data_IF_235053280810
#
_entry.id   IF_235053280810
#
_cell.length_a   1.000
_cell.length_b   1.000
_cell.length_c   1.000
_cell.angle_alpha   90.00
_cell.angle_beta   90.00
_cell.angle_gamma   90.00
#
_symmetry.space_group_name_H-M   'P 1'
#
loop_
_entity.id
_entity.type
_entity.pdbx_description
1 polymer ?
#
# COMPACT_ATOMS: atom_id res chain seq x y z
N UNK A 1 -21.02 -36.69 -75.98
CA UNK A 1 -21.33 -34.71 -76.30
C UNK A 1 -22.16 -34.02 -75.50
N UNK A 2 -21.54 -32.77 -75.56
CA UNK A 2 -22.59 -31.98 -74.63
C UNK A 2 -22.91 -32.07 -73.10
N UNK A 3 -22.20 -31.36 -71.87
CA UNK A 3 -22.72 -29.88 -72.28
C UNK A 3 -22.45 -29.36 -70.83
N UNK A 4 -21.79 -28.01 -70.69
CA UNK A 4 -21.35 -27.16 -69.87
C UNK A 4 -22.37 -26.93 -68.75
N UNK A 5 -22.30 -26.98 -67.43
CA UNK A 5 -22.55 -25.40 -66.79
C UNK A 5 -21.74 -25.48 -64.99
N UNK A 6 -20.86 -24.23 -64.75
CA UNK A 6 -20.59 -23.88 -63.64
C UNK A 6 -21.68 -23.39 -62.68
N UNK A 7 -22.00 -23.56 -61.11
CA UNK A 7 -22.14 -22.65 -60.32
C UNK A 7 -21.13 -22.02 -59.74
N UNK A 8 -20.19 -20.96 -59.79
CA UNK A 8 -20.74 -19.77 -58.53
C UNK A 8 -20.35 -20.12 -56.99
N UNK A 9 -19.26 -19.58 -56.20
CA UNK A 9 -18.79 -19.92 -54.82
C UNK A 9 -19.51 -18.56 -54.42
N UNK A 10 -20.00 -18.73 -53.30
CA UNK A 10 -20.09 -17.93 -52.13
C UNK A 10 -19.28 -18.52 -50.96
N UNK A 11 -18.08 -17.25 -50.88
CA UNK A 11 -17.10 -17.05 -49.66
C UNK A 11 -18.18 -16.58 -48.50
N UNK A 12 -17.79 -17.53 -47.04
CA UNK A 12 -17.58 -16.12 -46.32
C UNK A 12 -17.86 -16.88 -44.77
N UNK A 13 -16.77 -17.02 -44.14
CA UNK A 13 -16.91 -17.07 -42.75
C UNK A 13 -17.61 -18.34 -41.68
N UNK A 14 -16.18 -19.31 -41.39
CA UNK A 14 -16.37 -19.35 -39.60
C UNK A 14 -14.93 -19.63 -38.97
N UNK A 15 -14.11 -19.02 -38.94
CA UNK A 15 -13.41 -19.51 -37.54
C UNK A 15 -13.45 -18.56 -36.51
N UNK A 16 -13.65 -19.63 -35.47
CA UNK A 16 -13.23 -19.19 -34.29
C UNK A 16 -14.52 -19.89 -33.07
N UNK A 17 -13.48 -21.15 -32.70
CA UNK A 17 -13.60 -21.53 -31.08
C UNK A 17 -12.49 -21.57 -30.61
N UNK A 18 -11.66 -20.62 -30.49
CA UNK A 18 -10.47 -20.72 -29.62
C UNK A 18 -10.73 -19.77 -28.31
N UNK A 19 -11.10 -19.50 -27.71
CA UNK A 19 -11.03 -18.37 -26.45
C UNK A 19 -12.57 -19.09 -25.69
N UNK A 20 -11.52 -20.26 -25.20
CA UNK A 20 -12.35 -19.91 -23.26
C UNK A 20 -11.18 -20.60 -22.41
N UNK A 21 -10.63 -19.79 -21.70
CA UNK A 21 -9.43 -20.00 -20.84
C UNK A 21 -8.26 -19.09 -20.48
N UNK A 22 -9.21 -17.86 -20.73
CA UNK A 22 -8.68 -16.55 -20.08
C UNK A 22 -9.17 -16.32 -18.83
N UNK A 23 -10.20 -16.45 -18.47
CA UNK A 23 -11.41 -16.02 -17.36
C UNK A 23 -10.77 -15.79 -16.32
N UNK A 24 -9.99 -16.76 -16.20
CA UNK A 24 -9.30 -16.64 -14.28
C UNK A 24 -8.41 -16.29 -13.71
N UNK A 25 -7.61 -15.25 -14.68
CA UNK A 25 -6.26 -14.98 -14.24
C UNK A 25 -6.32 -13.46 -13.84
N UNK A 26 -7.84 -13.07 -13.90
CA UNK A 26 -8.08 -11.34 -13.01
C UNK A 26 -8.70 -11.59 -11.70
N UNK A 27 -7.89 -11.85 -11.12
CA UNK A 27 -7.88 -11.74 -9.64
C UNK A 27 -7.81 -10.63 -9.43
N UNK A 28 -8.69 -9.45 -9.03
CA UNK A 28 -8.64 -8.18 -8.87
C UNK A 28 -7.69 -8.18 -7.58
N UNK A 29 -6.57 -7.34 -7.65
CA UNK A 29 -5.81 -6.82 -6.91
C UNK A 29 -6.49 -6.46 -5.28
N UNK A 30 -6.03 -6.77 -4.19
CA UNK A 30 -6.83 -6.38 -2.99
C UNK A 30 -6.23 -4.84 -3.38
N UNK A 31 -7.25 -3.89 -2.74
CA UNK A 31 -7.06 -2.00 -2.83
C UNK A 31 -6.16 -1.76 -2.19
N UNK A 32 -5.45 -2.98 -1.13
CA UNK A 32 -3.76 -1.90 -0.35
C UNK A 32 -2.80 -2.99 -1.02
N UNK A 33 -2.99 -3.73 -2.05
CA UNK A 33 -1.61 -4.35 -2.67
C UNK A 33 -0.60 -3.27 -2.97
N UNK A 34 -0.41 -2.33 -3.38
CA UNK A 34 0.18 -1.55 -4.06
C UNK A 34 1.11 -0.51 -3.03
N UNK A 35 0.34 -0.63 -1.74
CA UNK A 35 0.76 -0.07 -0.03
C UNK A 35 1.45 -0.77 0.56
N UNK A 36 1.25 -2.18 0.25
CA UNK A 36 1.74 -4.04 0.62
C UNK A 36 2.99 -3.50 0.46
N UNK A 37 3.07 -3.45 -1.05
CA UNK A 37 4.25 -3.78 -1.85
C UNK A 37 5.32 -2.86 -0.96
N UNK A 38 4.79 -1.77 -1.33
CA UNK A 38 5.64 -0.69 -1.17
C UNK A 38 6.11 -0.29 0.50
N UNK A 39 5.36 -0.99 1.11
CA UNK A 39 5.81 -0.80 2.51
C UNK A 39 6.67 -2.01 2.59
N UNK A 40 7.00 -3.19 2.21
CA UNK A 40 8.01 -4.39 1.91
C UNK A 40 9.01 -3.75 1.48
N UNK A 41 9.00 -3.16 0.21
CA UNK A 41 10.18 -2.62 -0.01
C UNK A 41 11.43 -1.68 0.42
N UNK A 42 10.08 -0.45 1.54
CA UNK A 42 10.83 0.19 2.32
C UNK A 42 11.54 -0.44 3.51
N UNK A 43 10.96 -1.52 3.82
CA UNK A 43 11.14 -1.82 5.16
C UNK A 43 12.60 -2.99 4.72
N UNK A 44 12.94 -3.55 3.62
CA UNK A 44 13.41 -4.29 3.19
C UNK A 44 14.59 -3.42 2.69
N UNK A 45 14.82 -2.06 2.36
CA UNK A 45 15.86 -1.24 1.59
C UNK A 45 16.25 -0.68 3.42
N UNK A 46 15.89 -0.97 4.77
CA UNK A 46 16.49 -1.04 5.75
C UNK A 46 16.60 0.88 6.10
N UNK A 47 15.98 1.55 4.79
CA UNK A 47 16.72 2.72 4.90
C UNK A 47 15.41 3.75 6.02
N UNK A 48 14.98 4.40 6.69
CA UNK A 48 14.77 5.43 7.66
C UNK A 48 14.09 6.61 6.78
N UNK A 49 14.30 7.15 5.30
CA UNK A 49 13.76 8.19 4.89
C UNK A 49 14.14 7.31 3.06
N UNK A 50 14.19 8.50 2.13
CA UNK A 50 14.23 8.32 1.04
C UNK A 50 13.28 7.64 0.18
N UNK A 51 13.19 7.51 -1.43
CA UNK A 51 12.22 7.03 -2.22
C UNK A 51 11.29 6.04 -1.72
N UNK A 52 11.90 4.39 -0.96
CA UNK A 52 11.43 3.89 -0.58
C UNK A 52 10.07 4.45 0.33
N UNK A 53 10.35 4.51 1.47
CA UNK A 53 9.66 5.30 2.14
C UNK A 53 8.70 6.41 1.72
N UNK A 54 8.84 7.34 0.97
CA UNK A 54 8.24 8.46 0.26
C UNK A 54 6.85 7.99 -0.74
N UNK A 55 7.47 6.35 -1.59
CA UNK A 55 6.80 5.79 -2.18
C UNK A 55 5.33 5.14 -1.55
N UNK A 56 5.87 4.33 -0.22
CA UNK A 56 5.23 3.94 0.87
C UNK A 56 4.35 4.78 1.31
N UNK A 57 4.46 5.63 1.75
CA UNK A 57 3.86 6.95 2.13
C UNK A 57 2.83 7.21 1.11
N UNK A 58 2.85 7.40 -0.19
CA UNK A 58 2.16 8.01 -1.68
C UNK A 58 1.45 6.80 -1.67
N UNK A 59 1.73 5.53 -2.04
CA UNK A 59 0.70 4.51 -1.84
C UNK A 59 -0.26 4.07 -0.72
N UNK A 60 0.28 4.26 0.79
CA UNK A 60 -1.14 4.61 1.68
C UNK A 60 -1.99 5.62 1.32
N UNK A 61 -1.33 6.96 0.85
CA UNK A 61 -2.16 8.31 0.52
C UNK A 61 -3.01 8.04 -0.12
N UNK A 62 -2.91 6.74 -1.61
CA UNK A 62 -3.74 6.88 -2.25
C UNK A 62 -4.76 5.70 -1.91
N UNK A 63 -4.40 4.87 -1.37
CA UNK A 63 -5.72 3.92 -0.75
C UNK A 63 -6.26 4.40 0.31
N UNK A 64 -6.19 5.06 1.02
CA UNK A 64 -7.01 5.65 2.01
C UNK A 64 -8.07 6.99 1.30
N UNK A 65 -7.37 7.47 0.35
CA UNK A 65 -8.26 8.58 -0.76
C UNK A 65 -9.39 7.83 -0.96
N UNK A 66 -9.07 6.67 -1.99
CA UNK A 66 -9.83 5.52 -2.52
C UNK A 66 -11.39 5.76 -1.28
N UNK A 67 -10.76 4.59 -0.34
CA UNK A 67 -11.59 4.01 0.73
C UNK A 67 -12.42 5.30 1.14
N UNK A 68 -11.80 6.45 1.64
CA UNK A 68 -12.52 7.44 1.75
C UNK A 68 -13.74 8.52 0.98
N UNK A 69 -13.23 8.01 -0.39
CA UNK A 69 -14.43 9.01 -1.82
C UNK A 69 -15.62 7.82 -1.40
N UNK A 70 -15.39 6.94 -0.56
CA UNK A 70 -16.47 5.43 -0.78
C UNK A 70 -17.36 5.49 0.48
N UNK A 71 -19.11 6.13 0.47
CA UNK A 71 -19.87 6.54 1.89
C UNK A 71 -20.22 4.96 2.31
N UNK A 72 -19.90 5.23 3.73
CA UNK A 72 -20.21 4.37 4.53
C UNK A 72 -18.86 2.72 4.61
N UNK A 73 -17.64 3.50 3.61
CA UNK A 73 -16.60 2.34 3.72
C UNK A 73 -16.04 2.30 4.86
N UNK A 74 -15.39 0.85 5.89
CA UNK A 74 -14.95 0.75 6.89
C UNK A 74 -13.63 1.02 6.72
N UNK A 75 -13.09 2.35 7.43
CA UNK A 75 -11.73 2.34 7.58
C UNK A 75 -10.39 1.82 8.16
N UNK A 76 -11.06 0.62 8.43
CA UNK A 76 -10.16 -0.08 9.83
C UNK A 76 -8.93 -0.59 9.26
N UNK A 77 -8.87 -1.37 8.28
CA UNK A 77 -7.52 -1.90 7.71
C UNK A 77 -6.59 -0.28 7.43
N UNK A 78 -7.01 0.70 6.63
CA UNK A 78 -5.76 1.51 6.88
C UNK A 78 -5.79 2.37 8.02
N UNK A 79 -6.56 2.41 9.13
CA UNK A 79 -6.17 2.62 10.90
C UNK A 79 -5.01 1.70 11.27
N UNK A 80 -5.38 0.36 11.11
CA UNK A 80 -4.22 -0.81 11.60
C UNK A 80 -3.60 -0.87 10.87
N UNK A 81 -3.14 -0.32 9.35
CA UNK A 81 -2.02 -0.45 8.60
C UNK A 81 -0.68 0.61 9.10
N UNK A 82 -1.31 1.71 9.40
CA UNK A 82 -0.55 3.02 9.95
C UNK A 82 0.26 2.51 11.54
N UNK A 83 -1.20 1.54 12.26
CA UNK A 83 -0.32 0.99 13.18
C UNK A 83 0.72 0.20 13.14
N UNK A 84 0.55 -0.84 12.60
CA UNK A 84 2.04 -1.62 12.52
C UNK A 84 2.49 -1.53 11.22
N UNK A 85 2.57 -0.53 10.59
CA UNK A 85 3.73 0.41 9.83
C UNK A 85 4.55 0.88 11.12
N UNK A 86 4.08 2.04 11.89
CA UNK A 86 4.73 2.45 13.13
C UNK A 86 5.06 1.40 14.17
N UNK A 87 4.79 0.22 14.50
CA UNK A 87 5.22 -0.88 15.33
C UNK A 87 6.71 -1.33 14.49
N UNK A 88 6.56 -1.81 13.24
CA UNK A 88 7.98 -2.15 11.86
C UNK A 88 9.12 -0.88 12.34
N UNK A 89 8.40 0.19 12.13
CA UNK A 89 9.70 1.30 11.77
C UNK A 89 10.07 1.32 12.90
N UNK A 90 9.75 1.00 14.67
CA UNK A 90 9.85 1.42 15.23
C UNK A 90 10.88 0.18 15.40
N UNK A 91 10.40 -0.87 15.35
CA UNK A 91 11.38 -1.65 15.80
C UNK A 91 12.97 -2.13 14.63
N UNK A 92 13.11 -1.22 13.68
CA UNK A 92 13.92 -0.79 12.58
C UNK A 92 14.79 0.34 13.28
N UNK A 93 14.55 1.26 14.17
CA UNK A 93 14.73 2.03 14.89
C UNK A 93 14.45 3.16 13.92
N UNK A 94 14.01 3.75 13.24
CA UNK A 94 13.19 4.44 12.21
C UNK A 94 11.98 5.43 12.93
N UNK A 95 12.82 6.19 14.09
CA UNK A 95 11.84 7.03 15.20
C UNK A 95 11.01 7.63 14.48
N UNK A 96 11.52 8.45 13.46
CA UNK A 96 10.74 9.64 12.88
C UNK A 96 9.32 9.16 11.92
N UNK A 97 10.04 8.02 11.27
CA UNK A 97 8.54 7.52 10.53
C UNK A 97 7.68 6.71 11.24
N UNK A 98 8.50 6.04 12.38
CA UNK A 98 7.12 5.37 13.38
C UNK A 98 6.51 6.59 13.98
N UNK A 99 7.09 7.79 14.25
CA UNK A 99 6.33 9.02 14.80
C UNK A 99 5.55 9.32 13.89
N UNK A 100 5.69 9.88 13.12
CA UNK A 100 4.74 9.56 11.50
C UNK A 100 3.37 9.01 11.31
N UNK A 101 3.51 7.55 11.51
CA UNK A 101 2.64 6.28 11.49
C UNK A 101 1.39 7.29 12.59
N UNK A 102 2.24 6.89 13.71
CA UNK A 102 1.38 7.08 14.51
C UNK A 102 0.19 8.06 15.10
N UNK A 103 0.99 9.39 14.91
CA UNK A 103 0.42 10.67 14.55
C UNK A 103 -0.89 10.66 13.57
N UNK A 104 -0.49 10.17 12.39
CA UNK A 104 -1.39 9.98 11.01
C UNK A 104 -2.30 9.47 11.84
N UNK A 105 -2.02 8.05 12.29
CA UNK A 105 -3.34 7.67 12.51
C UNK A 105 -4.47 8.10 13.88
N UNK A 106 -3.80 8.58 14.69
CA UNK A 106 -4.62 10.00 15.44
C UNK A 106 -5.23 10.66 14.82
N UNK A 107 -4.47 11.52 13.90
CA UNK A 107 -5.21 12.40 13.21
C UNK A 107 -6.34 12.05 12.37
N UNK A 108 -6.07 11.46 11.60
CA UNK A 108 -7.20 11.10 10.53
C UNK A 108 -8.29 9.96 10.31
N UNK A 109 -8.09 9.50 12.12
CA UNK A 109 -8.89 8.55 12.65
C UNK A 109 -9.69 8.88 14.03
N UNK A 110 -10.27 9.78 13.83
CA UNK A 110 -10.66 10.36 15.36
C UNK A 110 -11.79 9.88 15.75
N UNK A 111 -12.77 8.86 14.86
CA UNK A 111 -13.66 8.43 15.67
C UNK A 111 -13.55 7.26 16.61
N UNK A 112 -14.81 7.11 17.30
CA UNK A 112 -14.82 6.21 18.68
C UNK A 112 -14.34 4.88 18.19
N UNK A 113 -14.97 4.26 17.52
CA UNK A 113 -14.21 3.03 16.87
C UNK A 113 -13.45 2.95 16.45
N UNK A 114 -12.42 3.61 16.71
CA UNK A 114 -10.74 3.86 16.00
C UNK A 114 -10.09 3.80 17.71
N UNK A 115 -10.90 4.27 18.64
CA UNK A 115 -10.10 4.43 20.19
C UNK A 115 -8.97 3.59 20.38
N UNK A 116 -9.74 2.41 20.45
CA UNK A 116 -8.20 1.10 21.01
C UNK A 116 -6.92 1.70 20.25
N UNK A 117 -6.44 1.50 19.13
CA UNK A 117 -5.79 2.26 17.90
C UNK A 117 -5.14 3.47 18.12
N UNK A 118 -5.98 4.51 18.52
CA UNK A 118 -5.47 5.58 18.58
C UNK A 118 -4.85 5.32 20.09
N UNK A 119 -5.07 5.12 20.78
CA UNK A 119 -5.06 4.85 22.85
C UNK A 119 -3.12 4.09 22.11
N UNK A 120 -2.90 2.66 21.53
CA UNK A 120 -2.15 2.18 21.37
C UNK A 120 -0.92 2.78 20.57
N UNK A 121 -1.74 3.63 19.93
CA UNK A 121 -0.44 4.65 19.25
C UNK A 121 0.16 5.49 19.74
N UNK A 122 -0.72 6.23 20.70
CA UNK A 122 -0.55 7.19 21.75
C UNK A 122 1.08 7.04 22.87
N UNK A 123 0.96 5.29 22.93
CA UNK A 123 1.39 4.64 23.76
C UNK A 123 3.14 4.81 23.03
N UNK A 124 2.60 4.18 22.30
CA UNK A 124 4.29 3.64 21.24
C UNK A 124 4.57 5.34 21.04
N UNK A 125 4.45 6.42 20.88
CA UNK A 125 4.39 7.60 20.63
C UNK A 125 5.63 8.40 21.97
N UNK A 126 5.19 7.78 23.26
CA UNK A 126 5.36 8.12 24.84
C UNK A 126 6.78 7.27 24.79
N UNK A 127 6.71 6.00 24.06
CA UNK A 127 8.03 5.49 24.12
C UNK A 127 9.26 5.67 23.03
N UNK A 128 9.09 7.03 21.79
CA UNK A 128 10.10 7.07 20.98
C UNK A 128 10.36 8.38 21.98
N UNK A 129 12.02 8.15 21.51
CA UNK A 129 13.00 8.97 21.94
C UNK A 129 12.27 10.97 21.18
N UNK A 130 12.24 11.23 22.24
CA UNK A 130 11.86 13.21 21.59
C UNK A 130 12.58 13.41 20.36
N UNK A 131 11.34 14.52 19.54
CA UNK A 131 12.11 14.61 18.06
C UNK A 131 13.26 15.70 18.11
N UNK A 132 14.28 15.82 17.35
CA UNK A 132 15.51 16.40 17.43
C UNK A 132 14.88 17.44 17.48
N UNK A 133 16.03 18.82 17.85
CA UNK A 133 15.53 20.25 18.32
C UNK A 133 15.79 20.73 16.41
N UNK A 134 15.01 21.61 16.14
CA UNK A 134 14.84 22.23 15.28
C UNK A 134 16.63 22.69 14.74
N UNK A 135 17.27 22.12 14.19
CA UNK A 135 18.69 23.18 13.34
C UNK A 135 20.00 21.90 13.90
N UNK A 136 19.35 20.91 14.97
CA UNK A 136 20.76 19.90 15.22
C UNK A 136 20.86 18.70 13.86
N UNK A 137 21.61 18.59 13.37
CA UNK A 137 21.56 17.65 12.86
C UNK A 137 21.95 16.13 13.23
N UNK A 138 21.09 15.06 12.90
CA UNK A 138 20.83 14.10 13.35
C UNK A 138 21.79 13.23 13.32
N UNK A 139 22.81 13.39 14.88
CA UNK A 139 23.70 12.27 14.72
C UNK A 139 23.25 10.62 14.66
N UNK A 140 23.56 10.52 13.49
CA UNK A 140 23.74 8.72 13.01
C UNK A 140 24.68 8.19 14.00
N UNK A 141 24.66 7.71 14.96
CA UNK A 141 25.34 6.81 15.63
C UNK A 141 25.74 5.72 14.85
N UNK A 142 27.26 5.38 14.96
CA UNK A 142 27.87 3.78 13.87
C UNK A 142 27.46 3.67 15.05
N UNK A 143 26.58 2.10 14.20
CA UNK A 143 26.30 1.21 15.48
C UNK A 143 28.38 0.46 14.66
N UNK A 144 28.89 0.13 15.62
CA UNK A 144 30.23 -0.85 15.78
C UNK A 144 31.72 0.45 16.56
N UNK A 145 31.38 0.52 17.55
CA UNK A 145 32.74 0.35 18.31
C UNK A 145 32.33 -0.11 19.78
N UNK A 146 32.86 -1.54 19.78
CA UNK A 146 33.07 -2.32 21.29
C UNK A 146 34.85 -2.73 21.16
#
# INVERSE_FOLDING_TARGET
MSGTKAPVLPAAATAACLFVLAGCAQLSQAPDSDYRQALEKALTAGQCDGDAVRDMWSAYGRWYAVGSSIAGHPKTDEAAALLRQGDQFQILNCTEVARASYRTLIHRFPEDGYAAMREAAGASLRTLPPPPAPGVPTQIRPVGEI
#
